data_IF_797583827898
#
_entry.id   IF_797583827898
#
_cell.length_a   1.000
_cell.length_b   1.000
_cell.length_c   1.000
_cell.angle_alpha   90.00
_cell.angle_beta   90.00
_cell.angle_gamma   90.00
#
_symmetry.space_group_name_H-M   'P 1'
#
loop_
_entity.id
_entity.type
_entity.pdbx_description
1 polymer ?
#
# COMPACT_ATOMS: atom_id res chain seq x y z
N UNK A 1 19.77 0.14 -34.39
CA UNK A 1 18.71 1.04 -34.04
C UNK A 1 19.40 1.03 -32.72
N UNK A 2 19.52 2.35 -32.24
CA UNK A 2 20.19 2.66 -30.54
C UNK A 2 19.21 2.96 -30.36
N UNK A 3 18.08 2.10 -29.10
CA UNK A 3 17.70 2.30 -27.96
C UNK A 3 18.09 3.42 -27.17
N UNK A 4 17.71 4.45 -26.98
CA UNK A 4 18.08 5.23 -25.81
C UNK A 4 17.83 4.42 -24.64
N UNK A 5 18.60 4.72 -23.56
CA UNK A 5 18.45 4.49 -22.35
C UNK A 5 16.59 5.09 -22.15
N UNK A 6 15.93 4.39 -20.72
CA UNK A 6 14.61 5.66 -20.55
C UNK A 6 14.84 5.82 -19.59
N UNK A 7 15.27 7.65 -19.59
CA UNK A 7 15.46 8.15 -18.66
C UNK A 7 13.93 8.57 -18.51
N UNK A 8 13.57 8.06 -17.24
CA UNK A 8 12.12 8.97 -16.98
C UNK A 8 10.91 7.72 -16.39
N UNK A 9 11.12 6.35 -16.76
CA UNK A 9 9.83 5.31 -15.75
C UNK A 9 10.13 5.86 -14.50
N UNK A 10 9.24 6.16 -13.97
CA UNK A 10 8.98 6.21 -12.43
C UNK A 10 9.36 4.26 -11.75
N UNK A 11 9.95 4.40 -10.96
CA UNK A 11 10.61 3.31 -10.69
C UNK A 11 9.64 1.81 -9.94
N UNK A 12 8.35 2.46 -10.44
CA UNK A 12 7.10 1.84 -10.06
C UNK A 12 6.43 1.83 -11.27
N UNK A 13 6.68 1.83 -12.45
CA UNK A 13 5.80 1.60 -13.64
C UNK A 13 6.12 0.30 -13.56
N UNK A 14 4.62 -0.24 -14.08
CA UNK A 14 4.14 -1.66 -14.11
C UNK A 14 3.97 -2.56 -13.12
N UNK A 15 3.88 -1.86 -11.60
CA UNK A 15 4.13 -2.59 -10.03
C UNK A 15 2.45 -2.59 -10.21
N UNK A 16 1.96 -3.86 -9.22
CA UNK A 16 0.97 -3.94 -8.87
C UNK A 16 0.68 -4.29 -7.64
N UNK A 17 0.24 -3.24 -6.71
CA UNK A 17 -1.08 -2.20 -5.19
C UNK A 17 -2.25 -3.12 -5.15
N UNK A 18 -2.14 -3.93 -4.15
CA UNK A 18 -3.40 -4.10 -3.10
C UNK A 18 -3.72 -3.17 -1.97
N UNK A 19 -4.48 -1.89 -2.33
CA UNK A 19 -4.97 -1.14 -1.45
C UNK A 19 -6.11 -1.42 -0.27
N UNK A 20 -5.62 -1.43 0.86
CA UNK A 20 -6.80 -1.49 1.43
C UNK A 20 -6.92 -0.69 2.83
N UNK A 21 -8.17 0.22 2.55
CA UNK A 21 -8.08 1.16 3.07
C UNK A 21 -10.04 1.20 3.69
N UNK A 22 -10.56 1.36 4.85
CA UNK A 22 -11.90 1.83 5.24
C UNK A 22 -12.92 3.02 4.70
N UNK A 23 -11.61 4.39 4.71
CA UNK A 23 -11.81 5.50 4.45
C UNK A 23 -12.01 5.66 3.11
N UNK A 24 -13.51 6.03 2.28
CA UNK A 24 -13.06 6.01 0.90
C UNK A 24 -12.25 7.11 0.91
N UNK A 25 -12.56 8.24 1.22
CA UNK A 25 -11.44 9.73 0.97
C UNK A 25 -10.13 9.43 0.99
N UNK A 26 -9.84 8.91 1.74
CA UNK A 26 -8.15 8.41 1.84
C UNK A 26 -7.96 7.52 1.13
N UNK A 27 -8.94 6.47 0.70
CA UNK A 27 -8.55 5.37 -0.77
C UNK A 27 -8.19 5.87 -1.60
N UNK A 28 -9.51 6.87 -2.52
CA UNK A 28 -9.19 7.54 -3.13
C UNK A 28 -8.34 8.45 -3.55
N UNK A 29 -8.05 9.32 -2.94
CA UNK A 29 -6.55 9.70 -2.76
C UNK A 29 -5.69 9.31 -3.00
N UNK A 30 -5.40 8.16 -2.43
CA UNK A 30 -4.33 7.31 -2.43
C UNK A 30 -4.11 6.28 -3.60
N UNK A 31 -5.25 6.15 -3.89
CA UNK A 31 -5.44 5.45 -5.41
C UNK A 31 -4.96 6.33 -6.60
N UNK A 32 -5.66 7.13 -6.49
CA UNK A 32 -4.81 8.42 -7.50
C UNK A 32 -3.57 8.57 -7.41
N UNK A 33 -3.14 8.75 -6.82
CA UNK A 33 -1.20 9.17 -6.15
C UNK A 33 -0.45 7.86 -7.05
N UNK A 34 -1.07 6.41 -6.67
CA UNK A 34 -0.62 5.64 -6.94
C UNK A 34 -0.81 5.54 -8.59
N UNK A 35 -1.70 5.24 -9.34
CA UNK A 35 -2.12 5.33 -10.80
C UNK A 35 -1.31 6.22 -11.79
N UNK A 36 -1.55 8.01 -10.73
CA UNK A 36 -0.53 8.72 -11.63
C UNK A 36 0.51 8.43 -11.63
N UNK A 37 1.29 7.52 -11.02
CA UNK A 37 2.89 7.21 -10.69
C UNK A 37 3.23 5.92 -11.94
N UNK A 38 1.80 5.15 -12.52
CA UNK A 38 1.68 4.29 -13.26
C UNK A 38 1.74 3.05 -12.53
N UNK A 39 1.77 2.81 -11.81
CA UNK A 39 1.00 1.49 -11.08
C UNK A 39 -0.36 1.19 -10.98
N UNK A 40 -0.96 0.10 -10.91
CA UNK A 40 -1.94 -0.86 -10.99
C UNK A 40 -2.17 -0.90 -9.86
N UNK A 41 -3.68 -0.16 -9.34
CA UNK A 41 -3.69 -0.20 -8.23
C UNK A 41 -5.56 -1.11 -7.99
N UNK A 42 -5.24 -2.65 -7.09
CA UNK A 42 -6.39 -2.79 -6.78
C UNK A 42 -7.08 -2.59 -5.37
N UNK A 43 -8.63 -2.08 -4.81
CA UNK A 43 -8.85 -1.30 -3.84
C UNK A 43 -9.80 -2.52 -3.52
N UNK A 44 -9.53 -2.42 -1.86
CA UNK A 44 -10.96 -3.05 -0.75
C UNK A 44 -10.93 -2.21 -0.07
N UNK A 45 -12.21 -2.30 0.54
CA UNK A 45 -12.98 -1.58 1.34
C UNK A 45 -12.53 -2.01 3.03
N UNK A 46 -12.57 -3.64 2.84
CA UNK A 46 -12.93 -4.81 3.82
C UNK A 46 -11.71 -5.94 3.63
N UNK A 47 -11.27 -6.42 4.72
CA UNK A 47 -10.10 -7.25 4.83
C UNK A 47 -10.99 -8.48 4.39
N UNK A 48 -11.79 -8.99 4.45
CA UNK A 48 -12.65 -9.82 3.60
C UNK A 48 -12.59 -10.15 2.49
N UNK A 49 -12.67 -8.66 1.81
CA UNK A 49 -12.84 -8.30 0.27
C UNK A 49 -11.29 -8.67 -0.35
N UNK A 50 -10.57 -7.67 0.90
CA UNK A 50 -8.73 -7.84 -0.18
C UNK A 50 -8.18 -9.67 -0.14
N UNK A 51 -8.80 -10.42 0.60
CA UNK A 51 -8.48 -11.38 1.22
C UNK A 51 -8.91 -11.99 -0.38
N UNK A 52 -10.38 -11.81 -0.63
CA UNK A 52 -11.08 -12.37 -1.99
C UNK A 52 -10.20 -12.05 -2.96
N UNK A 53 -9.85 -10.92 -3.11
CA UNK A 53 -9.26 -10.38 -4.46
C UNK A 53 -7.30 -10.69 -4.59
N UNK A 54 -6.96 -11.05 -3.34
CA UNK A 54 -5.35 -11.35 -2.74
C UNK A 54 -5.52 -13.12 -3.66
N UNK A 55 -4.09 -12.96 -4.50
CA UNK A 55 -3.66 -14.34 -4.35
C UNK A 55 -2.21 -14.06 -4.45
N UNK A 56 -1.74 -15.33 -4.04
CA UNK A 56 0.06 -15.01 -3.61
C UNK A 56 0.79 -15.03 -5.04
N UNK A 57 1.69 -13.96 -4.61
CA UNK A 57 2.68 -13.50 -5.70
C UNK A 57 2.28 -13.26 -6.73
N UNK A 58 0.99 -12.26 -6.58
CA UNK A 58 0.06 -10.99 -7.57
C UNK A 58 0.69 -9.51 -7.73
N UNK A 59 0.42 -9.74 -5.95
CA UNK A 59 1.23 -8.18 -5.49
C UNK A 59 2.35 -8.09 -5.37
N UNK A 60 2.78 -6.30 -5.74
CA UNK A 60 4.66 -6.30 -5.43
C UNK A 60 4.39 -5.74 -4.31
N UNK A 61 2.88 -5.19 -3.97
CA UNK A 61 3.07 -4.54 -2.37
C UNK A 61 1.66 -4.69 -2.34
N UNK A 62 1.58 -4.96 -1.06
CA UNK A 62 -0.09 -4.71 -0.12
C UNK A 62 0.25 -3.47 0.80
N UNK A 63 -1.04 -2.68 0.87
CA UNK A 63 -1.04 -1.04 1.47
C UNK A 63 -2.02 -1.81 2.27
N UNK A 64 -1.77 -1.53 3.95
CA UNK A 64 -2.84 -1.67 4.62
C UNK A 64 -3.32 -0.31 5.90
N UNK A 65 -3.98 -0.07 5.79
CA UNK A 65 -4.78 0.60 6.91
C UNK A 65 -5.30 0.62 8.08
N UNK A 66 -4.25 -0.37 9.00
CA UNK A 66 -4.10 -0.69 10.32
C UNK A 66 -4.97 0.14 11.19
N UNK A 67 -5.19 1.26 11.17
CA UNK A 67 -6.15 2.36 11.99
C UNK A 67 -7.46 1.82 12.16
N UNK A 68 -7.30 1.71 11.09
CA UNK A 68 -9.13 1.53 10.59
C UNK A 68 -10.25 0.15 10.90
N UNK A 69 -9.03 -0.59 11.12
CA UNK A 69 -9.83 -2.87 11.23
C UNK A 69 -9.03 -2.94 12.65
N UNK A 70 -9.78 -3.89 12.77
CA UNK A 70 -9.25 -4.90 14.17
C UNK A 70 -7.90 -5.03 13.99
N UNK A 71 -7.05 -4.71 15.29
CA UNK A 71 -5.37 -5.39 15.07
C UNK A 71 -5.09 -6.86 14.70
N UNK A 72 -6.71 -7.54 15.21
CA UNK A 72 -6.56 -8.97 15.42
C UNK A 72 -6.64 -9.29 13.72
N UNK A 73 -7.30 -9.05 13.58
CA UNK A 73 -7.95 -9.06 11.69
C UNK A 73 -7.27 -8.81 10.74
N UNK A 74 -6.26 -8.13 11.13
CA UNK A 74 -5.17 -7.51 10.44
C UNK A 74 -4.06 -7.70 10.71
N UNK A 75 -3.61 -8.25 11.86
CA UNK A 75 -2.39 -9.49 12.27
C UNK A 75 -2.61 -10.67 11.41
N UNK A 76 -4.06 -11.15 11.07
CA UNK A 76 -4.09 -12.69 10.98
C UNK A 76 -3.69 -12.78 9.18
N UNK A 77 -4.33 -11.21 8.90
CA UNK A 77 -4.12 -11.12 7.35
C UNK A 77 -2.93 -11.42 6.68
N UNK A 78 -1.71 -9.97 7.38
CA UNK A 78 -0.57 -10.34 7.30
C UNK A 78 -0.10 -11.32 7.55
N UNK A 79 0.03 -12.06 8.36
CA UNK A 79 0.63 -13.14 8.80
C UNK A 79 0.50 -14.34 7.52
N UNK A 80 -0.65 -14.40 7.10
CA UNK A 80 -1.69 -15.33 5.79
C UNK A 80 -0.80 -14.71 4.86
N UNK A 81 -0.35 -13.54 4.76
CA UNK A 81 0.47 -13.38 3.46
C UNK A 81 1.54 -13.43 3.52
N UNK A 82 2.94 -13.38 4.68
CA UNK A 82 3.88 -14.17 4.84
C UNK A 82 4.07 -15.14 5.26
N UNK A 83 3.15 -15.91 4.91
CA UNK A 83 3.34 -17.81 5.07
C UNK A 83 3.23 -17.87 3.75
N UNK A 84 2.06 -17.28 2.61
CA UNK A 84 1.97 -17.83 1.53
C UNK A 84 3.00 -16.82 1.22
N UNK A 85 3.32 -15.97 0.69
CA UNK A 85 4.04 -15.26 -0.18
C UNK A 85 5.62 -14.61 0.72
N UNK A 86 6.39 -14.97 1.15
CA UNK A 86 7.11 -13.92 1.79
C UNK A 86 7.79 -12.99 0.84
N UNK A 87 7.86 -12.86 -0.51
CA UNK A 87 8.15 -11.81 -1.01
C UNK A 87 7.82 -10.55 -1.68
N UNK A 88 5.79 -11.08 -1.29
CA UNK A 88 5.14 -9.61 -1.11
C UNK A 88 5.51 -8.56 0.02
N UNK A 89 5.78 -7.51 -0.68
CA UNK A 89 5.92 -6.56 0.51
C UNK A 89 4.53 -6.36 1.07
N UNK A 90 4.61 -6.05 2.11
CA UNK A 90 3.25 -5.40 2.94
C UNK A 90 3.85 -4.26 4.25
N UNK A 91 3.03 -2.83 3.38
CA UNK A 91 3.50 -2.14 4.21
C UNK A 91 1.84 -1.30 4.59
N UNK A 92 1.86 -1.05 6.10
CA UNK A 92 1.26 -0.37 7.24
C UNK A 92 1.18 0.93 7.11
N UNK A 93 -0.48 1.11 6.89
CA UNK A 93 -0.39 2.98 6.54
C UNK A 93 -1.09 3.83 8.55
N UNK A 94 -0.09 4.12 8.66
CA UNK A 94 0.22 4.14 10.50
C UNK A 94 -0.27 5.77 10.70
N UNK A 95 -0.69 6.57 9.40
CA UNK A 95 -0.47 7.72 10.10
C UNK A 95 0.18 8.57 10.78
N UNK A 96 -0.14 10.18 10.61
CA UNK A 96 1.07 11.00 11.13
C UNK A 96 2.00 10.14 12.60
N UNK A 97 2.86 10.79 12.93
CA UNK A 97 3.86 11.06 11.77
C UNK A 97 5.20 10.79 10.69
N UNK A 98 5.18 9.21 11.13
CA UNK A 98 5.38 8.13 9.83
C UNK A 98 4.45 7.69 8.49
N UNK A 99 3.44 8.29 8.70
CA UNK A 99 2.43 7.61 7.98
C UNK A 99 2.69 6.13 7.20
N UNK A 100 3.68 5.49 7.14
CA UNK A 100 4.10 4.44 6.54
C UNK A 100 4.94 3.32 7.11
N UNK A 101 4.61 2.12 7.41
CA UNK A 101 6.13 1.39 8.11
C UNK A 101 5.93 0.18 7.60
N UNK A 102 7.06 -0.57 7.36
CA UNK A 102 7.17 -1.90 6.70
C UNK A 102 7.29 -2.89 7.59
N UNK A 103 6.99 -2.32 9.08
CA UNK A 103 7.16 -3.55 9.97
C UNK A 103 5.99 -3.22 10.59
N UNK A 104 5.43 -4.47 11.23
CA UNK A 104 4.23 -4.38 12.07
C UNK A 104 4.19 -3.54 12.98
N UNK A 105 2.86 -2.31 13.09
CA UNK A 105 3.22 -1.75 14.06
C UNK A 105 2.41 -1.90 15.11
N UNK A 106 3.12 -1.74 16.27
CA UNK A 106 2.33 -1.64 17.39
C UNK A 106 1.11 -0.91 17.61
N UNK A 107 0.40 -1.05 18.94
CA UNK A 107 -1.07 0.19 19.08
C UNK A 107 -1.09 1.34 18.92
N UNK A 108 -0.14 1.83 18.29
CA UNK A 108 -0.45 3.74 18.18
C UNK A 108 -0.60 3.96 16.73
N UNK A 109 -1.88 4.57 16.80
CA UNK A 109 -2.47 4.98 15.10
C UNK A 109 -3.00 5.92 15.87
N UNK A 110 -2.51 7.51 14.74
CA UNK A 110 -2.93 8.33 14.91
C UNK A 110 -3.87 8.98 13.47
N UNK A 111 -5.11 9.12 13.45
CA UNK A 111 -5.80 9.33 12.27
C UNK A 111 -5.34 10.92 11.51
N UNK A 112 -5.28 10.77 10.58
CA UNK A 112 -5.03 12.22 9.66
C UNK A 112 -6.03 12.72 8.49
N UNK A 113 -5.85 14.11 8.14
CA UNK A 113 -6.91 14.29 6.80
C UNK A 113 -6.50 15.27 6.19
N UNK A 114 -4.78 15.43 6.36
CA UNK A 114 -4.33 16.08 4.75
C UNK A 114 -3.89 15.06 4.04
N UNK A 115 -4.22 15.60 2.75
CA UNK A 115 -3.95 15.01 1.40
C UNK A 115 -2.54 15.14 0.95
N UNK A 116 -2.21 16.14 1.37
CA UNK A 116 -0.67 16.59 0.84
C UNK A 116 0.39 16.32 1.26
N UNK A 117 0.68 15.52 2.43
CA UNK A 117 1.72 15.04 2.82
C UNK A 117 2.02 13.39 2.51
N UNK A 118 1.08 12.76 1.80
CA UNK A 118 1.02 11.31 1.31
C UNK A 118 1.63 11.40 0.02
N UNK A 119 1.71 12.05 -0.77
CA UNK A 119 2.00 12.31 -2.12
C UNK A 119 3.98 12.18 -1.54
N UNK A 120 4.12 13.28 -0.57
CA UNK A 120 5.88 13.15 -0.24
C UNK A 120 6.28 11.90 -0.14
N UNK A 121 5.53 11.16 1.27
CA UNK A 121 5.63 10.47 1.82
C UNK A 121 6.09 9.18 0.91
N UNK A 122 5.34 8.69 -0.41
CA UNK A 122 4.54 7.63 -1.13
C UNK A 122 6.02 8.14 -1.89
N UNK A 123 6.35 8.90 -2.40
CA UNK A 123 7.77 9.00 -3.54
C UNK A 123 8.79 8.70 -2.60
N UNK A 124 8.94 9.21 -1.94
CA UNK A 124 9.99 9.08 -1.17
C UNK A 124 10.61 7.48 -0.54
N UNK A 125 9.42 6.83 0.16
CA UNK A 125 9.25 5.05 0.08
C UNK A 125 9.78 4.43 -1.04
N UNK A 126 9.21 4.98 -2.52
CA UNK A 126 9.15 4.46 -3.73
C UNK A 126 10.60 4.50 -4.00
N UNK A 127 11.24 5.80 -3.90
CA UNK A 127 12.66 5.52 -4.30
C UNK A 127 13.48 5.34 -3.33
N UNK A 128 13.62 4.62 -2.51
CA UNK A 128 14.43 3.94 -1.55
C UNK A 128 14.65 2.06 -1.96
#
# INVERSE_FOLDING_TARGET
MYRPPLRGRPALADKKVLLIDRCHATREARGAVLRSSGVEVHEAEEIPAARFLWQPDVYDLVMLDVRRYSPAEALEFYEQIKQASPREQVVFLVGPPTYLSLAWPGEVFAEDASSGQWGATVRRFLAA
#
